data_IF_377783156301
#
_entry.id   IF_377783156301
#
_cell.length_a   1.000
_cell.length_b   1.000
_cell.length_c   1.000
_cell.angle_alpha   90.00
_cell.angle_beta   90.00
_cell.angle_gamma   90.00
#
_symmetry.space_group_name_H-M   'P 1'
#
loop_
_entity.id
_entity.type
_entity.pdbx_description
1 polymer ?
#
# COMPACT_ATOMS: atom_id res chain seq x y z
N UNK A 1 1.71 21.77 -1.14
CA UNK A 1 2.22 22.71 -1.80
C UNK A 1 3.33 22.27 -2.90
N UNK A 2 4.05 21.11 -3.25
CA UNK A 2 4.44 20.92 -4.38
C UNK A 2 4.31 19.66 -5.10
N UNK A 3 3.17 18.91 -5.00
CA UNK A 3 2.94 18.00 -5.32
C UNK A 3 2.74 17.73 -6.57
N UNK A 4 1.87 18.94 -7.11
CA UNK A 4 2.60 18.82 -9.13
C UNK A 4 2.88 19.49 -9.79
N UNK A 5 4.45 19.71 -8.88
CA UNK A 5 5.94 19.89 -9.45
C UNK A 5 6.21 18.36 -9.30
N UNK A 6 5.80 17.98 -8.45
CA UNK A 6 6.42 16.25 -8.08
C UNK A 6 6.27 15.35 -8.95
N UNK A 7 5.07 15.60 -9.75
CA UNK A 7 4.26 14.37 -10.13
C UNK A 7 4.75 14.31 -11.27
N UNK A 8 4.95 14.76 -12.37
CA UNK A 8 6.10 14.94 -13.66
C UNK A 8 7.37 15.09 -13.19
N UNK A 9 7.63 14.89 -12.33
CA UNK A 9 9.09 15.05 -12.28
C UNK A 9 10.06 13.40 -12.72
N UNK A 10 11.16 13.67 -13.17
CA UNK A 10 12.37 12.23 -13.32
C UNK A 10 12.58 11.77 -11.64
N UNK A 11 12.34 12.33 -10.30
CA UNK A 11 13.07 11.97 -9.18
C UNK A 11 11.54 11.71 -8.80
N UNK A 12 10.08 11.48 -8.72
CA UNK A 12 9.38 11.40 -7.85
C UNK A 12 10.04 10.13 -7.42
N UNK A 13 10.65 9.17 -7.99
CA UNK A 13 10.75 7.67 -7.23
C UNK A 13 11.48 8.00 -5.94
N UNK A 14 12.24 9.31 -5.86
CA UNK A 14 12.74 9.47 -4.66
C UNK A 14 12.05 9.68 -3.41
N UNK A 15 11.14 10.65 -3.74
CA UNK A 15 10.06 10.77 -2.84
C UNK A 15 8.91 9.79 -2.12
N UNK A 16 8.70 9.18 -3.53
CA UNK A 16 7.88 7.99 -2.81
C UNK A 16 8.53 6.68 -2.68
N UNK A 17 10.00 6.41 -2.12
CA UNK A 17 10.83 5.51 -1.36
C UNK A 17 10.49 5.93 0.09
N UNK A 18 10.15 7.30 0.08
CA UNK A 18 9.95 7.84 1.69
C UNK A 18 8.69 8.05 2.40
N UNK A 19 7.67 7.75 1.40
CA UNK A 19 6.07 7.43 1.27
C UNK A 19 5.99 5.90 1.54
N UNK A 20 6.88 5.16 1.25
CA UNK A 20 7.01 3.56 0.77
C UNK A 20 7.46 3.39 2.37
N UNK A 21 8.56 4.24 2.45
CA UNK A 21 9.33 3.82 4.21
C UNK A 21 7.75 3.92 5.37
N UNK A 22 7.65 5.36 5.45
CA UNK A 22 6.61 5.20 6.49
C UNK A 22 4.99 4.56 6.11
N UNK A 23 4.53 3.90 5.25
CA UNK A 23 3.50 2.75 5.09
C UNK A 23 4.25 1.47 5.66
N UNK A 24 5.61 1.54 5.39
CA UNK A 24 6.03 0.15 5.68
C UNK A 24 5.99 0.26 7.46
N UNK A 25 6.70 1.34 8.06
CA UNK A 25 6.54 1.53 9.25
C UNK A 25 5.42 1.29 10.09
N UNK A 26 3.97 1.99 9.81
CA UNK A 26 2.60 2.22 9.85
C UNK A 26 2.29 0.91 9.72
N UNK A 27 2.29 -0.34 8.79
CA UNK A 27 1.62 -1.45 8.66
C UNK A 27 2.95 -2.48 9.27
N UNK A 28 3.85 -2.13 9.52
CA UNK A 28 4.64 -3.47 10.43
C UNK A 28 5.39 -4.50 8.98
N UNK A 29 5.62 -3.71 7.80
CA UNK A 29 5.41 -4.36 7.16
C UNK A 29 7.23 -4.74 6.51
N UNK A 30 8.01 -5.77 6.19
CA UNK A 30 8.74 -5.76 5.59
C UNK A 30 9.50 -5.05 4.33
N UNK A 31 10.91 -4.95 3.86
CA UNK A 31 11.38 -4.51 2.60
C UNK A 31 10.62 -5.20 1.53
N UNK A 32 10.42 -6.83 1.59
CA UNK A 32 10.49 -7.69 0.91
C UNK A 32 9.05 -7.66 0.40
N UNK A 33 7.78 -7.11 1.06
CA UNK A 33 6.30 -7.06 0.86
C UNK A 33 6.41 -6.07 -0.20
N UNK A 34 5.63 -6.55 -1.05
CA UNK A 34 5.36 -5.98 -2.36
C UNK A 34 4.85 -5.02 -2.58
N UNK A 35 4.83 -4.08 -2.82
CA UNK A 35 4.64 -2.52 -2.80
C UNK A 35 3.48 -2.20 -3.14
N UNK A 36 2.45 -2.98 -3.77
CA UNK A 36 1.06 -3.09 -3.67
C UNK A 36 -0.11 -3.08 -2.44
N UNK A 37 0.67 -4.11 -1.58
CA UNK A 37 0.48 -4.16 -0.51
C UNK A 37 0.17 -2.30 0.83
N UNK A 38 1.23 -2.36 0.68
CA UNK A 38 1.54 -0.76 1.44
C UNK A 38 0.36 0.25 1.83
N UNK A 39 -0.46 0.69 0.71
CA UNK A 39 -1.15 1.60 0.46
C UNK A 39 -2.62 0.83 0.99
N UNK A 40 -2.80 -0.33 1.41
CA UNK A 40 -4.21 -1.32 1.73
C UNK A 40 -3.85 -1.42 3.09
N UNK A 41 -2.89 -1.58 3.71
CA UNK A 41 -2.49 -1.74 5.10
C UNK A 41 -2.29 -0.75 5.97
N UNK A 42 -1.51 0.17 5.46
CA UNK A 42 -1.55 1.48 6.46
C UNK A 42 -2.72 2.53 6.06
N UNK A 43 -3.92 2.23 5.27
CA UNK A 43 -5.03 2.70 4.62
C UNK A 43 -4.22 4.31 3.98
N UNK A 44 -3.50 4.09 3.26
CA UNK A 44 -2.58 5.40 2.75
C UNK A 44 -2.95 5.02 1.22
N UNK A 45 -3.42 6.18 0.45
CA UNK A 45 -3.58 6.15 -0.70
C UNK A 45 -1.91 6.01 -1.40
N UNK A 46 -2.33 5.21 -2.82
CA UNK A 46 -0.57 5.23 -3.62
C UNK A 46 -0.23 6.59 -3.66
N UNK A 47 1.50 6.57 -3.62
CA UNK A 47 1.63 7.77 -3.86
C UNK A 47 1.32 8.77 -5.08
N UNK A 48 1.58 7.96 -6.68
CA UNK A 48 0.82 8.62 -7.98
C UNK A 48 -0.41 9.39 -7.96
N UNK A 49 -1.62 8.38 -6.86
CA UNK A 49 -2.86 8.66 -6.97
C UNK A 49 -2.81 10.08 -6.04
N UNK A 50 -2.35 10.10 -4.83
CA UNK A 50 -1.84 11.31 -4.52
C UNK A 50 -1.58 12.47 -4.64
N UNK A 51 -0.22 12.50 -5.34
CA UNK A 51 0.05 13.63 -6.55
C UNK A 51 -1.33 14.00 -7.71
N UNK A 52 -1.63 13.14 -8.34
CA UNK A 52 -2.80 13.11 -9.10
C UNK A 52 -3.81 13.82 -8.41
N UNK A 53 -4.81 13.31 -7.38
CA UNK A 53 -5.41 14.36 -6.70
C UNK A 53 -5.22 15.58 -6.19
N UNK A 54 -4.19 15.39 -5.19
CA UNK A 54 -3.39 16.79 -4.93
C UNK A 54 -3.34 18.13 -6.58
N UNK A 55 -3.27 17.62 -7.30
CA UNK A 55 -2.82 18.32 -8.61
C UNK A 55 -4.02 19.14 -9.15
N UNK A 56 -5.50 17.80 -8.93
CA UNK A 56 -6.62 18.29 -9.71
C UNK A 56 -7.21 19.29 -8.34
N UNK A 57 -7.19 19.09 -7.03
CA UNK A 57 -7.94 20.08 -6.07
C UNK A 57 -7.00 21.44 -6.03
N UNK A 58 -5.68 21.73 -6.14
CA UNK A 58 -4.87 23.10 -6.76
C UNK A 58 -5.51 23.30 -8.41
N UNK A 59 -5.45 22.44 -8.90
CA UNK A 59 -6.39 22.99 -10.14
C UNK A 59 -7.86 23.67 -10.12
N UNK A 60 -8.61 22.61 -9.68
CA UNK A 60 -10.01 23.23 -9.14
C UNK A 60 -9.79 24.71 -8.78
N UNK A 61 -8.48 25.24 -7.53
CA UNK A 61 -8.89 26.34 -6.77
C UNK A 61 -8.60 27.13 -7.81
N UNK A 62 -7.80 27.05 -8.79
CA UNK A 62 -7.09 27.78 -9.64
C UNK A 62 -8.35 28.11 -10.84
N UNK A 63 -8.99 27.25 -11.37
CA UNK A 63 -9.86 27.06 -12.14
C UNK A 63 -11.05 28.13 -11.72
N UNK A 64 -11.52 27.37 -10.43
CA UNK A 64 -12.37 28.16 -9.90
C UNK A 64 -12.49 30.29 -9.20
N UNK A 65 -11.53 30.15 -8.77
CA UNK A 65 -10.85 31.49 -8.33
C UNK A 65 -10.64 32.67 -9.79
N UNK A 66 -11.50 33.58 -10.12
CA UNK A 66 -11.13 34.38 -11.20
C UNK A 66 -10.21 35.45 -10.91
N UNK A 67 -10.35 35.25 -9.22
CA UNK A 67 -8.97 36.77 -8.52
C UNK A 67 -7.88 36.72 -8.32
N UNK A 68 -7.68 34.90 -8.44
CA UNK A 68 -5.85 34.84 -8.72
C UNK A 68 -5.13 35.30 -9.84
N UNK A 69 -3.88 36.48 -9.83
CA UNK A 69 -2.95 35.98 -11.03
C UNK A 69 -3.32 35.10 -11.61
N UNK A 70 -2.53 33.58 -11.57
CA UNK A 70 -2.86 32.81 -12.15
C UNK A 70 -3.91 31.94 -13.32
N UNK A 71 -4.94 32.56 -12.86
CA UNK A 71 -6.27 32.09 -13.29
C UNK A 71 -6.33 32.83 -14.71
N UNK A 72 -5.67 34.13 -15.22
CA UNK A 72 -5.33 34.88 -17.03
C UNK A 72 -4.04 33.82 -17.30
N UNK A 73 -2.99 33.61 -16.50
CA UNK A 73 -2.32 32.57 -17.20
C UNK A 73 -2.81 31.25 -17.52
N UNK A 74 -3.79 30.47 -16.93
CA UNK A 74 -4.60 29.30 -17.36
C UNK A 74 -5.32 29.61 -18.83
N UNK A 75 -5.92 30.34 -18.93
CA UNK A 75 -6.68 30.39 -19.80
C UNK A 75 -5.70 30.93 -21.68
N UNK A 76 -4.39 31.73 -21.18
CA UNK A 76 -3.35 31.99 -22.21
C UNK A 76 -2.39 31.15 -22.81
N UNK A 77 -2.28 29.64 -21.80
CA UNK A 77 -1.52 28.64 -21.85
C UNK A 77 -1.99 27.59 -22.52
N UNK A 78 -3.08 28.11 -23.52
CA UNK A 78 -4.26 27.50 -24.23
C UNK A 78 -3.75 26.74 -25.42
N UNK A 79 -3.18 27.82 -26.37
CA UNK A 79 -2.61 28.02 -27.26
C UNK A 79 -0.72 27.75 -27.44
N UNK A 80 -0.05 27.59 -25.95
CA UNK A 80 1.20 27.51 -25.81
C UNK A 80 1.82 26.89 -25.98
N UNK A 81 2.54 26.58 -27.48
CA UNK A 81 3.47 25.02 -27.73
C UNK A 81 4.57 25.47 -26.79
N UNK A 82 4.94 24.11 -25.73
CA UNK A 82 6.09 23.60 -24.97
C UNK A 82 7.37 22.58 -26.31
N UNK A 83 7.91 23.01 -25.38
CA UNK A 83 8.72 21.59 -25.68
C UNK A 83 8.58 20.08 -25.42
N UNK A 84 8.49 19.31 -26.54
CA UNK A 84 7.59 18.02 -25.53
C UNK A 84 8.47 17.14 -24.58
N UNK A 85 10.12 17.90 -24.54
CA UNK A 85 10.41 17.38 -22.66
C UNK A 85 10.05 17.50 -21.80
N UNK A 86 9.09 19.05 -21.40
CA UNK A 86 8.09 19.33 -20.69
C UNK A 86 7.15 18.51 -20.52
N UNK A 87 6.62 18.37 -19.38
CA UNK A 87 5.30 17.61 -18.94
C UNK A 87 4.74 18.56 -17.96
N UNK A 88 3.67 19.84 -18.24
CA UNK A 88 2.82 20.73 -17.63
C UNK A 88 1.99 20.39 -16.67
N UNK A 89 2.31 20.64 -15.33
CA UNK A 89 0.92 20.07 -14.74
C UNK A 89 -0.50 20.11 -15.02
N UNK A 90 -0.92 21.46 -16.00
CA UNK A 90 -1.93 21.71 -16.50
C UNK A 90 -2.87 20.88 -17.00
N UNK A 91 -1.69 19.70 -18.24
CA UNK A 91 -2.43 18.92 -19.25
C UNK A 91 -3.07 17.93 -18.45
N UNK A 92 -2.31 16.92 -17.64
CA UNK A 92 -2.49 16.27 -16.47
C UNK A 92 -3.49 16.73 -15.81
N UNK A 93 -3.71 17.92 -15.13
CA UNK A 93 -4.78 18.22 -14.52
C UNK A 93 -6.18 18.20 -15.43
N UNK A 94 -6.18 18.66 -16.55
CA UNK A 94 -7.29 19.05 -17.82
C UNK A 94 -7.28 17.40 -17.57
N UNK A 95 -6.55 16.49 -18.13
CA UNK A 95 -6.85 14.80 -18.46
C UNK A 95 -7.74 14.39 -17.48
N UNK A 96 -7.31 14.74 -16.04
CA UNK A 96 -7.60 13.88 -14.76
C UNK A 96 -9.01 14.78 -14.70
N UNK A 97 -9.34 15.78 -15.22
CA UNK A 97 -10.73 16.20 -15.14
C UNK A 97 -11.64 15.64 -15.86
N UNK A 98 -11.33 15.51 -17.03
CA UNK A 98 -12.14 15.01 -18.34
C UNK A 98 -12.35 13.89 -17.90
N UNK A 99 -11.47 12.89 -17.27
CA UNK A 99 -11.76 11.30 -16.79
C UNK A 99 -12.54 11.28 -15.69
N UNK A 100 -13.06 12.59 -15.15
CA UNK A 100 -13.66 12.40 -14.25
C UNK A 100 -13.04 11.30 -12.77
N UNK A 101 -11.75 11.74 -12.21
CA UNK A 101 -10.53 11.23 -11.49
C UNK A 101 -11.23 11.54 -10.41
N UNK A 102 -11.21 10.02 -9.84
CA UNK A 102 -11.69 9.91 -7.87
C UNK A 102 -10.62 8.71 -7.62
N UNK A 103 -10.17 9.66 -6.57
CA UNK A 103 -8.82 8.65 -6.05
C UNK A 103 -9.41 7.41 -5.30
N UNK A 104 -10.48 7.26 -5.30
CA UNK A 104 -11.12 5.93 -4.30
C UNK A 104 -11.27 5.27 -5.19
N UNK A 105 -12.19 5.35 -6.54
CA UNK A 105 -12.49 4.50 -7.39
C UNK A 105 -11.35 4.27 -8.52
N UNK A 106 -10.82 5.01 -8.31
CA UNK A 106 -9.19 4.64 -8.89
C UNK A 106 -8.17 3.49 -8.37
N UNK A 107 -8.12 3.73 -7.08
CA UNK A 107 -7.57 3.11 -6.06
C UNK A 107 -8.17 1.40 -5.72
N UNK A 108 -9.14 1.66 -5.60
CA UNK A 108 -10.20 0.14 -6.37
C UNK A 108 -10.16 -0.15 -7.53
N UNK A 109 -9.98 0.03 -8.54
CA UNK A 109 -9.62 -0.36 -10.27
C UNK A 109 -8.58 -0.65 -10.16
N UNK A 110 -7.22 -0.19 -9.64
CA UNK A 110 -5.89 -0.66 -9.85
C UNK A 110 -5.40 -1.73 -8.50
N UNK A 111 -6.25 -1.56 -7.25
CA UNK A 111 -5.96 -3.05 -6.47
C UNK A 111 -6.84 -4.51 -7.06
N UNK A 112 -8.01 -4.12 -8.15
CA UNK A 112 -8.66 -5.56 -8.17
C UNK A 112 -7.48 -5.75 -9.71
N UNK A 113 -7.05 -5.59 -10.47
CA UNK A 113 -6.46 -5.78 -11.11
C UNK A 113 -5.03 -5.81 -10.63
N UNK A 114 -4.33 -5.81 -10.04
CA UNK A 114 -2.99 -6.17 -9.54
C UNK A 114 -3.03 -6.98 -8.57
N UNK A 115 -3.96 -7.42 -7.94
CA UNK A 115 -4.63 -8.90 -6.86
C UNK A 115 -5.45 -9.39 -7.06
N UNK A 116 -5.40 -10.17 -8.52
CA UNK A 116 -6.99 -11.39 -8.53
C UNK A 116 -7.49 -11.70 -7.30
N UNK A 117 -6.63 -12.46 -7.05
CA UNK A 117 -6.64 -13.82 -5.99
C UNK A 117 -6.94 -12.89 -4.60
N UNK A 118 -6.32 -11.85 -4.06
CA UNK A 118 -6.51 -11.48 -2.89
C UNK A 118 -7.68 -10.22 -2.83
N UNK A 119 -8.34 -10.19 -3.62
CA UNK A 119 -9.90 -9.70 -3.83
C UNK A 119 -10.61 -9.73 -2.49
N UNK A 120 -11.16 -11.36 -2.52
CA UNK A 120 -11.55 -11.20 -0.99
C UNK A 120 -11.26 -11.12 0.43
N UNK A 121 -10.11 -10.88 0.40
CA UNK A 121 -9.58 -10.43 1.86
C UNK A 121 -9.62 -8.73 1.98
N UNK A 122 -10.05 -7.74 1.36
CA UNK A 122 -9.91 -6.38 1.38
C UNK A 122 -11.39 -6.13 1.38
N UNK A 123 -12.54 -6.09 2.23
CA UNK A 123 -13.77 -5.51 1.87
C UNK A 123 -14.07 -3.99 1.16
N UNK A 124 -13.07 -3.06 1.77
CA UNK A 124 -12.92 -1.78 0.89
C UNK A 124 -11.52 -0.82 1.30
N UNK A 125 -10.90 -0.56 0.53
CA UNK A 125 -9.78 0.08 0.38
C UNK A 125 -10.19 1.56 1.14
N UNK A 126 -10.79 2.04 1.05
CA UNK A 126 -11.05 3.55 1.46
C UNK A 126 -11.48 3.69 3.09
N UNK A 127 -11.90 2.88 3.30
CA UNK A 127 -12.01 1.94 4.85
C UNK A 127 -10.46 1.03 5.49
N UNK A 128 -10.34 1.35 6.85
CA UNK A 128 -9.02 0.80 7.64
C UNK A 128 -10.07 -0.36 7.92
N UNK A 129 -8.39 -1.21 7.00
CA UNK A 129 -9.35 -2.82 7.62
C UNK A 129 -9.36 -3.08 9.11
N UNK A 130 -10.14 -4.59 9.21
CA UNK A 130 -10.24 -5.28 10.62
C UNK A 130 -8.51 -5.56 11.06
N UNK A 131 -8.41 -5.13 12.12
CA UNK A 131 -7.28 -5.05 12.87
C UNK A 131 -6.33 -4.03 13.44
N UNK A 132 -6.78 -3.21 12.44
CA UNK A 132 -5.93 -2.12 12.17
C UNK A 132 -5.57 -1.46 13.84
N UNK A 133 -6.79 -1.63 14.45
CA UNK A 133 -6.51 -0.84 15.93
C UNK A 133 -5.63 -1.88 16.88
N UNK A 134 -5.50 -3.01 16.49
CA UNK A 134 -4.95 -4.15 17.35
C UNK A 134 -3.37 -3.56 18.15
N UNK A 135 -3.18 -4.07 18.95
CA UNK A 135 -1.29 -3.52 19.43
C UNK A 135 -0.36 -3.97 18.36
N UNK A 136 0.56 -3.18 18.80
CA UNK A 136 1.08 -3.51 17.34
C UNK A 136 1.90 -4.50 16.84
N UNK A 137 2.26 -5.80 18.27
CA UNK A 137 2.75 -6.65 17.98
C UNK A 137 1.81 -7.76 16.97
N UNK A 138 0.19 -7.83 17.41
CA UNK A 138 -0.70 -8.60 16.79
C UNK A 138 -0.55 -8.20 15.58
N UNK A 139 -0.86 -6.76 15.02
CA UNK A 139 -0.93 -6.17 13.69
C UNK A 139 -0.08 -6.63 12.70
N UNK A 140 1.66 -6.29 13.25
CA UNK A 140 2.56 -7.24 12.74
C UNK A 140 2.23 -8.54 11.98
N UNK A 141 2.16 -9.49 12.90
CA UNK A 141 1.85 -10.92 13.09
C UNK A 141 0.73 -10.68 11.87
N UNK A 142 -0.41 -9.88 11.97
CA UNK A 142 -1.79 -10.26 10.77
C UNK A 142 -1.18 -9.31 9.67
N UNK A 143 -0.36 -8.95 9.55
CA UNK A 143 -0.20 -8.41 7.87
C UNK A 143 1.03 -9.13 7.51
N UNK A 144 1.65 -9.80 8.44
CA UNK A 144 2.36 -10.52 7.88
C UNK A 144 1.95 -12.27 7.37
N UNK A 145 0.87 -12.12 8.08
CA UNK A 145 -0.28 -13.44 7.41
C UNK A 145 -1.06 -13.37 6.20
N UNK A 146 -1.56 -11.74 6.31
CA UNK A 146 -2.07 -11.49 5.10
C UNK A 146 -1.01 -10.99 3.91
N UNK A 147 0.29 -10.45 3.80
CA UNK A 147 1.06 -10.73 2.94
C UNK A 147 1.73 -11.53 2.74
N UNK A 148 1.63 -12.71 3.31
CA UNK A 148 2.93 -14.45 3.37
C UNK A 148 4.12 -13.66 3.28
N UNK A 149 4.70 -12.67 3.85
CA UNK A 149 5.54 -12.01 3.66
C UNK A 149 5.95 -11.28 5.43
N UNK A 150 6.93 -11.71 6.06
CA UNK A 150 7.18 -11.43 7.09
C UNK A 150 8.81 -12.36 7.47
N UNK A 151 9.16 -12.38 9.00
CA UNK A 151 10.12 -12.77 9.76
C UNK A 151 10.24 -14.35 9.70
N UNK A 152 9.25 -14.90 8.32
CA UNK A 152 9.52 -16.09 8.98
C UNK A 152 10.78 -17.34 8.20
N UNK A 153 11.24 -18.03 8.72
CA UNK A 153 12.93 -18.76 8.68
C UNK A 153 13.04 -18.54 7.51
N UNK A 154 11.90 -19.22 5.62
CA UNK A 154 12.32 -18.88 4.74
C UNK A 154 13.40 -17.65 4.59
N UNK A 155 12.17 -16.54 4.79
CA UNK A 155 12.83 -15.23 4.62
C UNK A 155 14.17 -14.94 5.40
N UNK A 156 14.37 -15.42 6.52
CA UNK A 156 15.69 -14.61 7.75
C UNK A 156 16.63 -15.52 7.08
N UNK A 157 16.76 -16.69 6.22
CA UNK A 157 17.46 -17.31 5.50
C UNK A 157 17.96 -16.92 3.95
N UNK A 158 16.60 -16.08 3.36
CA UNK A 158 17.05 -15.37 2.43
C UNK A 158 18.00 -14.15 2.38
N UNK A 159 17.74 -13.91 3.89
CA UNK A 159 18.75 -12.46 4.38
C UNK A 159 19.97 -12.69 4.88
N UNK A 160 20.02 -13.91 4.99
CA UNK A 160 21.24 -14.07 5.71
C UNK A 160 21.67 -14.40 7.04
N UNK A 161 20.28 -14.34 8.11
CA UNK A 161 20.23 -14.19 9.05
C UNK A 161 20.18 -15.54 10.02
N UNK A 162 20.35 -16.31 9.30
CA UNK A 162 19.72 -17.53 9.79
C UNK A 162 20.94 -18.40 9.01
N UNK A 163 21.08 -19.55 9.38
CA UNK A 163 21.96 -20.61 8.30
C UNK A 163 21.10 -21.39 7.67
N UNK A 164 19.93 -21.86 8.01
CA UNK A 164 19.00 -22.46 7.17
C UNK A 164 17.52 -22.20 7.57
N UNK A 165 16.19 -22.60 6.30
CA UNK A 165 15.33 -21.94 6.43
C UNK A 165 14.53 -23.36 6.76
N UNK A 166 14.56 -24.11 7.82
CA UNK A 166 13.84 -25.51 8.26
C UNK A 166 13.19 -24.97 9.29
N UNK A 167 11.91 -25.47 9.68
CA UNK A 167 11.42 -24.76 10.90
C UNK A 167 11.47 -25.96 11.86
N UNK A 168 10.78 -25.50 13.40
CA UNK A 168 11.06 -26.31 14.04
C UNK A 168 10.89 -28.00 14.44
N UNK A 169 8.95 -27.67 13.78
CA UNK A 169 8.88 -29.31 13.29
C UNK A 169 9.41 -30.15 12.61
N UNK A 170 10.69 -29.98 12.01
CA UNK A 170 11.57 -30.47 10.92
C UNK A 170 11.40 -30.43 9.89
N UNK A 171 10.17 -29.72 9.24
CA UNK A 171 9.72 -29.25 7.45
C UNK A 171 11.28 -28.32 7.25
N UNK A 172 11.77 -28.32 5.84
CA UNK A 172 12.54 -28.20 5.25
C UNK A 172 12.32 -26.83 5.08
N UNK A 173 11.48 -25.67 4.48
CA UNK A 173 10.86 -24.79 4.55
C UNK A 173 9.78 -23.92 5.43
N UNK A 174 10.43 -23.20 6.20
CA UNK A 174 9.35 -22.09 7.69
C UNK A 174 9.07 -21.06 6.45
N UNK A 175 8.05 -21.44 5.80
CA UNK A 175 6.84 -20.30 5.11
C UNK A 175 5.92 -19.90 5.94
N UNK A 176 5.24 -18.76 5.65
CA UNK A 176 3.90 -18.01 6.53
C UNK A 176 2.95 -19.03 6.45
N UNK A 177 2.77 -19.35 5.25
CA UNK A 177 1.59 -20.49 4.47
C UNK A 177 1.57 -21.86 5.57
N UNK A 178 3.29 -22.57 5.97
CA UNK A 178 3.53 -23.47 6.73
C UNK A 178 3.02 -22.96 8.38
N UNK A 179 3.62 -22.20 8.68
CA UNK A 179 2.88 -21.91 10.13
C UNK A 179 2.03 -21.62 10.15
N UNK A 180 0.93 -21.19 9.51
CA UNK A 180 -0.86 -20.69 9.35
C UNK A 180 -1.33 -22.44 9.13
N UNK A 181 -0.92 -23.01 8.21
CA UNK A 181 -1.85 -23.91 8.09
C UNK A 181 -1.51 -25.71 8.15
N UNK A 182 -0.19 -25.69 8.11
CA UNK A 182 0.54 -26.94 8.08
C UNK A 182 1.30 -27.12 9.35
N UNK A 183 2.14 -26.20 10.23
CA UNK A 183 2.82 -26.58 11.15
C UNK A 183 2.33 -27.67 11.90
N UNK A 184 2.81 -28.65 12.59
CA UNK A 184 1.52 -29.48 13.62
C UNK A 184 2.20 -28.74 15.02
N UNK A 185 3.23 -27.56 15.29
CA UNK A 185 3.51 -27.01 16.58
C UNK A 185 2.49 -25.71 16.61
N UNK A 186 2.21 -24.72 15.25
CA UNK A 186 1.86 -23.55 15.23
C UNK A 186 0.61 -23.33 14.64
N UNK A 187 0.32 -24.52 13.66
CA UNK A 187 -1.14 -23.99 13.13
C UNK A 187 -1.84 -23.51 14.21
N UNK A 188 -2.85 -22.68 12.93
CA UNK A 188 -4.69 -22.18 13.39
C UNK A 188 -5.28 -23.70 13.33
N UNK A 189 -6.07 -23.73 14.46
CA UNK A 189 -7.48 -24.32 13.49
C UNK A 189 -8.03 -23.97 13.21
N UNK A 190 -8.67 -22.87 12.80
CA UNK A 190 -9.44 -21.87 11.97
C UNK A 190 -9.46 -21.99 10.47
N UNK A 191 -9.43 -21.17 9.54
CA UNK A 191 -9.34 -20.52 8.89
C UNK A 191 -8.71 -19.28 8.29
N UNK A 192 -8.13 -19.03 7.21
CA UNK A 192 -7.50 -17.84 6.52
C UNK A 192 -8.40 -16.59 6.88
N UNK A 193 -9.88 -17.06 6.18
CA UNK A 193 -11.11 -15.92 6.87
C UNK A 193 -11.20 -15.12 8.09
N UNK A 194 -10.97 -16.30 9.29
CA UNK A 194 -10.66 -15.90 10.43
C UNK A 194 -10.10 -14.51 11.38
N UNK A 195 -8.51 -14.61 10.68
CA UNK A 195 -7.30 -13.74 10.45
C UNK A 195 -8.01 -12.50 10.04
N UNK A 196 -8.80 -12.60 8.58
CA UNK A 196 -9.17 -11.25 7.97
C UNK A 196 -10.57 -10.65 8.72
N UNK A 197 -11.03 -11.36 9.58
CA UNK A 197 -11.94 -10.62 10.17
C UNK A 197 -11.86 -9.87 11.59
N UNK A 198 -10.49 -10.74 12.28
CA UNK A 198 -10.00 -10.67 12.97
C UNK A 198 -10.85 -11.30 14.80
N UNK A 199 -11.17 -12.49 14.72
CA UNK A 199 -12.10 -13.09 15.25
C UNK A 199 -11.34 -13.41 16.42
N UNK A 200 -11.85 -13.37 17.96
CA UNK A 200 -11.20 -13.28 19.08
C UNK A 200 -10.24 -14.57 19.02
N UNK A 201 -10.42 -15.60 18.69
CA UNK A 201 -9.66 -17.03 18.82
C UNK A 201 -8.59 -16.60 17.49
N UNK A 202 -8.46 -16.13 16.80
CA UNK A 202 -7.15 -15.75 15.68
C UNK A 202 -6.63 -14.71 16.43
N UNK A 203 -6.94 -13.84 17.20
CA UNK A 203 -6.23 -12.69 17.75
C UNK A 203 -5.70 -13.09 19.01
N UNK A 204 -6.15 -14.26 19.80
CA UNK A 204 -5.28 -14.90 20.71
C UNK A 204 -4.19 -15.65 20.11
N UNK A 205 -4.76 -16.05 18.95
CA UNK A 205 -3.41 -17.32 18.64
C UNK A 205 -2.14 -16.31 18.35
N UNK A 206 -2.78 -15.42 17.88
CA UNK A 206 -1.78 -14.74 17.47
C UNK A 206 -0.22 -14.31 18.22
N UNK A 207 -1.53 -13.06 19.46
CA UNK A 207 -0.62 -13.14 20.77
C UNK A 207 0.31 -13.79 21.09
N UNK A 208 -0.49 -15.79 21.01
CA UNK A 208 0.48 -16.20 22.12
C UNK A 208 1.50 -17.21 20.83
N UNK A 209 1.36 -16.76 19.84
CA UNK A 209 2.31 -17.46 18.71
C UNK A 209 3.86 -17.04 19.13
N UNK A 210 4.87 -18.30 19.38
CA UNK A 210 6.04 -18.31 20.04
C UNK A 210 6.48 -17.65 19.18
N UNK A 211 6.70 -17.58 17.46
CA UNK A 211 7.17 -17.33 16.37
C UNK A 211 7.15 -15.94 16.09
N UNK A 212 8.19 -15.19 16.00
CA UNK A 212 7.60 -13.68 15.76
C UNK A 212 7.93 -13.61 14.24
N UNK A 213 6.73 -13.23 13.72
CA UNK A 213 6.51 -13.37 12.24
C UNK A 213 6.96 -11.69 11.49
#
# INVERSE_FOLDING_TARGET
YCAPVWLNSVHTKNVDKHLNAAMRSISGLTKSTPLKWLPMLSNIAPPKLRKENALLQEWKKYANNPFLPIHTDLTALEGAQRFKSRKPPWKTARDLTKDKFNISSKRENDWTIENPDNQKLVTTLTIKQPGFYLERSTWVTLNSISTGHGRSGHMMYKWGLRDNETCDCGYESQTINHIITECPIHAFKGTIEDYHLTKEEAVEWMKNLNVKL
#
